data_IF_684633501561
#
_entry.id   IF_684633501561
#
_cell.length_a   1.000
_cell.length_b   1.000
_cell.length_c   1.000
_cell.angle_alpha   90.00
_cell.angle_beta   90.00
_cell.angle_gamma   90.00
#
_symmetry.space_group_name_H-M   'P 1'
#
loop_
_entity.id
_entity.type
_entity.pdbx_description
1 polymer ?
#
# COMPACT_ATOMS: atom_id res chain seq x y z
N UNK A 1 -26.09 -8.55 15.03
CA UNK A 1 -24.39 -8.06 15.04
C UNK A 1 -23.71 -8.86 14.20
N UNK A 2 -22.82 -8.20 13.31
CA UNK A 2 -21.80 -8.65 13.07
C UNK A 2 -20.87 -8.31 13.80
N UNK A 3 -19.53 -8.93 14.19
CA UNK A 3 -18.40 -8.79 15.33
C UNK A 3 -17.20 -7.99 13.94
N UNK A 4 -17.69 -8.45 12.70
CA UNK A 4 -16.38 -8.22 11.59
C UNK A 4 -17.10 -7.60 10.66
N UNK A 5 -16.69 -6.23 9.90
CA UNK A 5 -17.41 -5.40 9.06
C UNK A 5 -15.69 -4.91 8.26
N UNK A 6 -15.77 -5.58 6.94
CA UNK A 6 -14.76 -5.17 6.74
C UNK A 6 -14.77 -3.59 5.96
N UNK A 7 -13.91 -2.41 5.98
CA UNK A 7 -13.75 -1.30 5.55
C UNK A 7 -13.65 -1.54 3.89
N UNK A 8 -13.84 -0.13 3.15
CA UNK A 8 -13.84 0.16 1.73
C UNK A 8 -12.56 0.31 1.37
N UNK A 9 -11.40 0.67 2.14
CA UNK A 9 -10.27 0.54 1.63
C UNK A 9 -9.84 -0.80 1.59
N UNK A 10 -7.73 -0.60 1.46
CA UNK A 10 -6.78 -1.43 0.87
C UNK A 10 -6.94 -2.57 2.02
N UNK A 11 -6.82 -3.77 1.63
CA UNK A 11 -6.74 -5.12 2.00
C UNK A 11 -8.19 -4.99 3.09
N UNK A 12 -9.42 -4.51 2.93
CA UNK A 12 -10.23 -4.50 3.87
C UNK A 12 -10.27 -3.24 5.08
N UNK A 13 -9.38 -2.60 4.89
CA UNK A 13 -8.99 -1.19 6.17
C UNK A 13 -9.45 -0.33 5.69
N UNK A 14 -9.19 0.99 6.72
CA UNK A 14 -9.62 2.22 6.40
C UNK A 14 -8.50 2.66 5.58
N UNK A 15 -7.33 2.45 4.90
CA UNK A 15 -6.34 3.07 4.51
C UNK A 15 -6.89 2.99 3.12
N UNK A 16 -6.28 4.76 2.30
CA UNK A 16 -6.60 5.01 1.15
C UNK A 16 -5.08 4.32 0.28
N UNK A 17 -5.35 4.70 -1.29
CA UNK A 17 -3.61 4.92 -1.89
C UNK A 17 -3.53 6.26 -1.33
N UNK A 18 -4.08 6.82 -0.99
CA UNK A 18 -3.76 8.48 -0.60
C UNK A 18 -2.39 8.64 0.41
N UNK A 19 -3.34 7.98 1.34
CA UNK A 19 -2.40 7.63 2.72
C UNK A 19 -1.29 7.11 2.49
N UNK A 20 -1.06 5.86 1.62
CA UNK A 20 -0.10 5.43 1.35
C UNK A 20 1.19 6.23 0.71
N UNK A 21 0.91 6.98 -0.67
CA UNK A 21 1.51 7.69 -0.98
C UNK A 21 2.29 8.80 -0.15
N UNK A 22 1.62 9.46 0.45
CA UNK A 22 1.77 10.72 1.32
C UNK A 22 3.06 9.99 2.32
N UNK A 23 2.92 8.67 2.80
CA UNK A 23 3.64 7.89 3.84
C UNK A 23 5.02 7.49 3.24
N UNK A 24 4.70 7.05 1.88
CA UNK A 24 5.91 6.77 0.94
C UNK A 24 6.73 7.67 0.51
N UNK A 25 6.46 8.70 -0.27
CA UNK A 25 6.73 10.54 -0.21
C UNK A 25 7.45 10.77 0.84
N UNK A 26 6.87 11.04 2.17
CA UNK A 26 7.78 11.51 3.40
C UNK A 26 8.96 10.20 2.97
N UNK A 27 8.42 9.32 3.41
CA UNK A 27 9.39 8.22 4.08
C UNK A 27 11.12 8.29 2.81
N UNK A 28 10.56 7.94 1.66
CA UNK A 28 11.64 8.00 0.67
C UNK A 28 12.24 9.45 0.39
N UNK A 29 11.65 10.65 0.68
CA UNK A 29 11.79 11.87 0.49
C UNK A 29 11.66 12.17 -0.71
N UNK A 30 10.84 12.07 -1.55
CA UNK A 30 10.89 11.84 -2.83
C UNK A 30 9.50 12.06 -3.47
N UNK A 31 9.21 13.24 -4.86
CA UNK A 31 8.47 13.75 -5.24
C UNK A 31 7.45 13.02 -6.29
N UNK A 32 8.27 11.50 -6.38
CA UNK A 32 7.05 10.36 -7.75
C UNK A 32 6.17 10.00 -6.99
N UNK A 33 4.88 9.71 -7.61
CA UNK A 33 3.55 8.92 -7.26
C UNK A 33 3.33 8.18 -7.59
N UNK A 34 2.34 7.39 -7.25
CA UNK A 34 2.03 6.28 -7.71
C UNK A 34 1.20 6.32 -9.37
N UNK A 35 1.75 5.36 -10.05
CA UNK A 35 0.75 4.93 -11.47
C UNK A 35 -0.47 4.78 -11.66
N UNK A 36 -0.92 4.88 -12.74
CA UNK A 36 -2.23 4.30 -13.11
C UNK A 36 -2.10 2.98 -13.16
N UNK A 37 -1.24 1.94 -13.20
CA UNK A 37 -1.02 0.72 -12.70
C UNK A 37 -0.65 0.23 -11.58
N UNK A 38 -0.56 1.08 -10.35
CA UNK A 38 -0.26 0.76 -9.57
C UNK A 38 -1.39 -0.92 -8.66
N UNK A 39 -0.47 -1.55 -7.58
CA UNK A 39 -1.70 -2.93 -7.40
C UNK A 39 -1.26 -3.11 -6.17
N UNK A 40 -2.18 -3.90 -5.47
CA UNK A 40 -1.91 -4.06 -4.62
C UNK A 40 -2.01 -5.67 -4.13
N UNK A 41 -1.70 -6.48 -3.54
CA UNK A 41 -1.48 -7.93 -3.24
C UNK A 41 -1.43 -8.43 -1.79
N UNK A 42 -2.65 -8.59 -0.76
CA UNK A 42 -2.34 -9.65 0.60
C UNK A 42 -1.42 -10.36 0.29
N UNK A 43 -0.26 -10.54 1.02
CA UNK A 43 0.61 -11.97 0.91
C UNK A 43 0.36 -12.43 2.20
N UNK A 44 -0.04 -11.61 3.37
CA UNK A 44 -0.66 -12.09 4.99
C UNK A 44 -1.43 -13.11 4.89
N UNK A 45 -2.71 -13.10 3.60
CA UNK A 45 -4.11 -13.89 4.26
C UNK A 45 -3.42 -15.44 4.47
N UNK A 46 -4.39 -15.77 5.23
CA UNK A 46 -3.95 -17.38 5.09
C UNK A 46 -2.35 -18.47 5.89
N UNK A 47 -1.82 -16.60 6.33
CA UNK A 47 -0.24 -17.14 6.45
C UNK A 47 -0.04 -16.99 8.03
N UNK A 48 -0.89 -16.92 8.76
CA UNK A 48 -0.96 -17.09 10.25
C UNK A 48 -0.77 -15.37 11.27
N UNK A 49 -0.53 -14.37 10.36
CA UNK A 49 -0.70 -13.18 10.33
C UNK A 49 -1.96 -12.54 10.53
N UNK A 50 -2.41 -12.04 11.66
CA UNK A 50 -4.07 -11.43 12.20
C UNK A 50 -3.85 -9.66 11.60
N UNK A 51 -2.86 -8.85 11.54
CA UNK A 51 -2.72 -7.67 10.57
C UNK A 51 -2.75 -8.08 9.01
N UNK A 52 -3.09 -7.09 7.88
CA UNK A 52 -3.08 -6.88 6.85
C UNK A 52 -1.30 -6.95 6.31
N UNK A 53 -1.06 -7.58 5.75
CA UNK A 53 0.35 -7.38 4.82
C UNK A 53 -0.19 -7.50 3.14
N UNK A 54 0.08 -5.80 2.72
CA UNK A 54 -0.03 -6.08 1.29
C UNK A 54 1.31 -5.31 0.98
N UNK A 55 1.81 -6.19 0.11
CA UNK A 55 2.30 -6.18 -1.34
C UNK A 55 2.02 -4.97 -2.68
N UNK A 56 2.89 -4.05 -1.86
CA UNK A 56 2.10 -3.06 -3.23
C UNK A 56 3.62 -2.81 -4.23
N UNK A 57 3.03 -2.24 -5.32
CA UNK A 57 3.49 -1.94 -6.28
C UNK A 57 2.82 -0.95 -7.39
N UNK A 58 3.58 0.46 -6.77
CA UNK A 58 3.39 1.41 -6.66
C UNK A 58 2.99 1.77 -8.02
N UNK A 59 4.30 1.37 -9.41
CA UNK A 59 3.91 1.80 -10.58
C UNK A 59 4.81 3.66 -10.39
N UNK A 60 5.91 4.20 -9.67
CA UNK A 60 6.41 4.73 -9.90
C UNK A 60 6.11 5.87 -10.87
N UNK A 61 5.79 7.44 -10.76
CA UNK A 61 5.88 8.32 -11.94
C UNK A 61 6.42 9.19 -11.52
N UNK A 62 7.08 9.91 -12.37
CA UNK A 62 8.02 11.28 -11.96
C UNK A 62 9.70 10.94 -11.40
N UNK A 63 10.13 9.30 -11.55
CA UNK A 63 11.03 9.06 -10.64
C UNK A 63 12.20 10.60 -10.33
N UNK A 64 12.42 10.72 -9.25
CA UNK A 64 13.64 11.92 -9.06
C UNK A 64 14.31 11.29 -8.44
N UNK A 65 14.75 9.92 -8.23
CA UNK A 65 15.76 9.23 -7.18
C UNK A 65 15.53 7.72 -7.47
N UNK A 66 16.10 6.93 -7.24
CA UNK A 66 16.38 5.45 -6.89
C UNK A 66 15.26 5.07 -6.00
N UNK A 67 14.13 4.40 -6.21
CA UNK A 67 13.25 3.99 -5.52
C UNK A 67 13.21 2.37 -5.89
N UNK A 68 12.36 1.89 -4.75
CA UNK A 68 12.02 0.43 -4.73
C UNK A 68 10.95 0.14 -5.66
N UNK A 69 11.16 -1.16 -6.97
CA UNK A 69 10.23 -1.20 -7.45
C UNK A 69 8.67 -1.92 -7.12
N UNK A 70 9.15 -2.27 -5.70
CA UNK A 70 7.57 -2.53 -4.93
C UNK A 70 7.98 -2.97 -3.40
N UNK A 71 7.28 -2.73 -2.53
CA UNK A 71 7.48 -2.30 -1.27
C UNK A 71 6.45 -2.84 0.06
N UNK A 72 6.59 -3.63 1.13
CA UNK A 72 4.79 -4.15 1.89
C UNK A 72 4.90 -3.33 3.24
N UNK A 73 3.42 -3.45 2.96
CA UNK A 73 2.81 -2.29 4.40
C UNK A 73 2.29 -3.02 5.68
N UNK A 74 2.03 -2.83 6.42
CA UNK A 74 1.27 -3.73 7.20
C UNK A 74 0.33 -3.06 8.49
#
# INVERSE_FOLDING_TARGET
MNLYTLADGLGGTHVTWDDIEEDMQRVFSTKAIFGPNKSIKDIGNGRGFMSRILLVNPDWQHIDKELPEAFIVK
#
